data_IF_973807845643
#
_entry.id   IF_973807845643
#
_cell.length_a   1.000
_cell.length_b   1.000
_cell.length_c   1.000
_cell.angle_alpha   90.00
_cell.angle_beta   90.00
_cell.angle_gamma   90.00
#
_symmetry.space_group_name_H-M   'P 1'
#
loop_
_entity.id
_entity.type
_entity.pdbx_description
1 polymer ?
#
# COMPACT_ATOMS: atom_id res chain seq x y z
N UNK A 1 37.34 -2.33 37.44
CA UNK A 1 36.50 -1.20 39.04
C UNK A 1 36.59 0.30 38.09
N UNK A 2 35.87 0.82 38.13
CA UNK A 2 34.77 0.85 39.40
C UNK A 2 32.78 1.74 38.61
N UNK A 3 32.36 1.11 39.08
CA UNK A 3 30.83 1.75 38.77
C UNK A 3 30.29 3.00 39.39
N UNK A 4 29.87 3.76 39.00
CA UNK A 4 28.83 4.55 39.25
C UNK A 4 26.98 4.71 38.76
N UNK A 5 26.51 4.17 40.34
CA UNK A 5 24.80 4.44 39.54
C UNK A 5 24.58 5.54 40.63
N UNK A 6 23.39 5.73 40.07
CA UNK A 6 22.12 6.57 41.09
C UNK A 6 22.19 8.11 41.36
N UNK A 7 20.59 8.81 40.75
CA UNK A 7 20.38 9.05 41.70
C UNK A 7 18.41 9.59 41.33
N UNK A 8 17.52 8.66 42.38
CA UNK A 8 16.30 9.16 41.72
C UNK A 8 16.34 10.39 42.86
N UNK A 9 14.97 11.47 42.42
CA UNK A 9 14.85 12.21 43.15
C UNK A 9 13.11 12.44 42.99
N UNK A 10 12.51 11.92 44.15
CA UNK A 10 11.42 12.39 44.58
C UNK A 10 11.20 13.34 45.36
N UNK A 11 9.98 14.32 44.72
CA UNK A 11 9.53 15.12 46.10
C UNK A 11 8.15 15.30 45.97
N UNK A 12 7.17 14.92 47.50
CA UNK A 12 6.18 15.03 47.81
C UNK A 12 5.88 16.36 47.89
N UNK A 13 3.94 16.84 47.54
CA UNK A 13 3.49 17.88 48.52
C UNK A 13 2.18 17.05 48.78
N UNK A 14 2.08 17.55 50.17
CA UNK A 14 0.81 17.06 50.94
C UNK A 14 -0.54 17.70 50.52
N UNK A 15 -1.58 17.30 51.16
CA UNK A 15 -2.52 17.04 51.87
C UNK A 15 -3.53 18.13 51.79
N UNK A 16 -4.64 18.00 51.99
CA UNK A 16 -5.83 18.72 52.91
C UNK A 16 -6.58 17.65 53.46
N UNK A 17 -6.47 17.82 54.99
CA UNK A 17 -8.07 17.31 55.53
C UNK A 17 -9.39 18.04 55.58
N UNK A 18 -10.33 17.17 55.58
CA UNK A 18 -11.88 18.01 55.67
C UNK A 18 -12.06 16.71 56.89
N UNK A 19 -12.48 17.49 57.90
CA UNK A 19 -13.09 16.18 58.85
C UNK A 19 -14.41 17.21 59.24
N UNK A 20 -15.40 16.43 58.99
CA UNK A 20 -16.67 16.68 59.80
C UNK A 20 -17.92 15.24 59.53
N UNK A 21 -18.29 14.79 60.78
CA UNK A 21 -19.77 14.11 60.77
C UNK A 21 -20.17 12.46 61.21
N UNK A 22 -19.93 12.46 62.54
CA UNK A 22 -20.26 11.13 63.11
C UNK A 22 -21.81 10.53 62.72
N UNK A 23 -21.38 9.89 61.92
CA UNK A 23 -22.60 8.74 61.71
C UNK A 23 -22.03 7.11 61.71
N UNK A 24 -23.28 6.14 62.98
CA UNK A 24 -22.85 4.79 63.24
C UNK A 24 -23.17 4.39 62.28
N UNK A 25 -22.96 3.25 61.73
CA UNK A 25 -23.59 2.02 60.95
C UNK A 25 -22.43 0.87 60.71
N UNK A 26 -22.86 -0.28 60.80
CA UNK A 26 -22.28 -1.77 60.72
C UNK A 26 -20.97 -1.72 60.40
N UNK A 27 -20.09 -2.89 60.82
CA UNK A 27 -19.02 -3.64 60.28
C UNK A 27 -19.37 -4.30 59.50
N UNK A 28 -18.48 -4.69 58.46
CA UNK A 28 -18.53 -5.92 57.36
C UNK A 28 -17.12 -5.77 57.30
N UNK A 29 -16.56 -7.53 56.99
CA UNK A 29 -15.01 -7.69 56.79
C UNK A 29 -15.02 -7.81 55.06
N UNK A 30 -14.28 -6.73 54.44
CA UNK A 30 -14.29 -6.49 53.10
C UNK A 30 -13.62 -8.19 53.10
N UNK A 31 -13.78 -9.26 52.16
CA UNK A 31 -13.28 -10.21 51.49
C UNK A 31 -12.07 -9.35 50.37
N UNK A 32 -11.22 -9.84 50.07
CA UNK A 32 -10.52 -9.68 49.60
C UNK A 32 -10.72 -9.76 48.05
N UNK A 33 -10.77 -8.74 47.07
CA UNK A 33 -11.24 -8.47 45.80
C UNK A 33 -10.61 -10.06 45.27
N UNK A 34 -11.40 -10.32 44.57
CA UNK A 34 -10.64 -11.81 43.73
C UNK A 34 -10.04 -11.73 42.93
N UNK A 35 -8.50 -12.10 42.54
CA UNK A 35 -7.86 -11.82 41.17
C UNK A 35 -8.62 -12.27 40.41
N UNK A 36 -9.08 -10.93 39.56
CA UNK A 36 -9.92 -11.14 38.09
C UNK A 36 -8.52 -12.08 36.95
N UNK A 37 -8.92 -13.40 36.83
CA UNK A 37 -7.99 -13.85 35.69
C UNK A 37 -8.23 -12.88 34.22
N UNK A 38 -7.11 -12.53 33.31
CA UNK A 38 -7.54 -12.00 32.40
C UNK A 38 -8.22 -12.60 31.32
N UNK A 39 -9.19 -12.20 30.82
CA UNK A 39 -10.33 -11.85 29.99
C UNK A 39 -9.86 -12.66 28.68
N UNK A 40 -10.08 -13.76 27.94
CA UNK A 40 -9.89 -14.20 26.76
C UNK A 40 -9.39 -13.77 25.69
N UNK A 41 -10.15 -12.08 25.53
CA UNK A 41 -9.98 -11.02 24.90
C UNK A 41 -8.43 -10.13 24.86
N UNK A 42 -7.94 -10.42 25.78
CA UNK A 42 -6.55 -9.49 26.06
C UNK A 42 -5.47 -10.48 25.82
N UNK A 43 -5.43 -11.76 25.84
CA UNK A 43 -4.86 -12.88 25.39
C UNK A 43 -4.85 -13.03 23.76
N UNK A 44 -6.01 -12.50 23.12
CA UNK A 44 -6.26 -12.59 21.89
C UNK A 44 -5.33 -11.22 21.11
N UNK A 45 -5.20 -10.27 21.90
CA UNK A 45 -4.42 -9.42 21.38
C UNK A 45 -2.54 -9.24 21.31
N UNK A 46 -2.34 -10.54 22.05
CA UNK A 46 -1.07 -11.21 21.77
C UNK A 46 -0.28 -11.88 21.19
N UNK A 47 -0.70 -12.62 20.21
CA UNK A 47 -0.40 -13.38 19.20
C UNK A 47 0.55 -13.08 18.36
N UNK A 48 1.82 -13.33 18.21
CA UNK A 48 2.46 -12.82 17.18
C UNK A 48 2.04 -12.92 15.81
N UNK A 49 2.10 -12.10 14.71
CA UNK A 49 1.39 -12.18 13.99
C UNK A 49 2.66 -12.78 12.78
N UNK A 50 2.82 -14.12 12.50
CA UNK A 50 3.81 -14.51 11.98
C UNK A 50 3.36 -14.33 10.09
N UNK A 51 4.41 -13.21 9.65
CA UNK A 51 4.43 -13.31 8.58
C UNK A 51 5.15 -14.48 7.89
N UNK A 52 4.66 -14.62 6.57
CA UNK A 52 5.60 -15.43 5.80
C UNK A 52 6.05 -14.66 4.40
N UNK A 53 7.71 -15.09 4.52
CA UNK A 53 7.94 -14.18 3.11
C UNK A 53 7.45 -14.12 1.90
N UNK A 54 7.26 -13.49 0.91
CA UNK A 54 6.60 -13.36 -0.12
C UNK A 54 6.72 -14.86 -1.44
N UNK A 55 8.20 -15.28 -1.06
CA UNK A 55 8.03 -16.56 -1.70
C UNK A 55 7.52 -18.13 -1.44
N UNK A 56 7.36 -18.15 -0.15
CA UNK A 56 6.96 -19.02 0.49
C UNK A 56 5.44 -19.42 0.29
N UNK A 57 4.27 -18.01 -0.06
CA UNK A 57 3.11 -17.72 -0.64
C UNK A 57 2.90 -18.27 -2.20
N UNK A 58 4.22 -17.59 -2.76
CA UNK A 58 3.74 -18.29 -4.12
C UNK A 58 4.41 -19.74 -4.27
N UNK A 59 5.34 -20.08 -3.89
CA UNK A 59 5.54 -21.93 -3.58
C UNK A 59 4.52 -22.10 -2.76
N UNK A 60 3.86 -22.13 -1.68
CA UNK A 60 2.17 -22.65 -1.62
C UNK A 60 1.10 -22.27 -3.06
N UNK A 61 1.34 -21.91 -3.52
CA UNK A 61 0.40 -21.77 -4.85
C UNK A 61 0.77 -22.61 -6.05
N UNK A 62 1.98 -22.76 -6.04
CA UNK A 62 2.42 -23.70 -6.99
C UNK A 62 2.78 -24.96 -6.56
N UNK A 63 2.79 -25.44 -5.82
CA UNK A 63 2.62 -27.07 -4.78
C UNK A 63 0.85 -27.38 -4.26
N UNK A 64 -0.16 -26.16 -4.51
CA UNK A 64 -1.48 -26.26 -4.07
C UNK A 64 -1.57 -26.71 -2.69
N UNK A 65 -0.42 -26.22 -1.91
CA UNK A 65 -0.73 -25.84 -0.04
C UNK A 65 -1.78 -25.55 0.80
N UNK A 66 -2.60 -25.41 1.06
CA UNK A 66 -3.52 -24.50 1.55
C UNK A 66 -3.15 -24.25 2.75
N UNK A 67 -2.68 -22.51 2.76
CA UNK A 67 -1.98 -22.02 4.09
C UNK A 67 -3.58 -21.57 5.02
N UNK A 68 -3.46 -21.76 6.26
CA UNK A 68 -4.22 -21.10 6.89
C UNK A 68 -4.58 -19.66 7.26
N UNK A 69 -5.85 -19.41 7.74
CA UNK A 69 -6.16 -17.89 7.61
C UNK A 69 -5.15 -17.07 8.29
N UNK A 70 -4.64 -17.57 9.05
CA UNK A 70 -3.62 -16.51 10.29
C UNK A 70 -2.91 -16.37 9.65
N UNK A 71 -2.32 -17.04 8.58
CA UNK A 71 -1.23 -17.19 7.83
C UNK A 71 -1.43 -16.19 6.36
N UNK A 72 -3.11 -15.88 6.01
CA UNK A 72 -3.45 -15.39 4.52
C UNK A 72 -2.34 -14.48 3.96
N UNK A 73 -2.21 -14.34 2.81
CA UNK A 73 -1.03 -12.99 2.36
C UNK A 73 -1.90 -12.29 2.50
N UNK A 74 -0.96 -10.98 3.08
CA UNK A 74 -1.27 -9.98 3.22
C UNK A 74 -1.94 -8.97 2.61
N UNK A 75 -2.84 -8.85 2.37
CA UNK A 75 -2.85 -7.92 0.48
C UNK A 75 -2.21 -6.94 0.83
N UNK A 76 -1.96 -7.11 -0.67
CA UNK A 76 -1.41 -5.73 -1.03
C UNK A 76 -1.90 -4.36 -0.43
N UNK A 77 -0.97 -3.81 0.79
CA UNK A 77 -1.73 -2.95 1.08
C UNK A 77 -2.66 -1.88 0.24
N UNK A 78 -3.73 -1.81 0.19
CA UNK A 78 -4.15 -1.14 -0.85
C UNK A 78 -4.16 0.08 -1.23
N UNK A 79 -3.35 0.93 -0.30
CA UNK A 79 -2.43 2.11 -0.01
C UNK A 79 -1.36 2.05 -0.70
N UNK A 80 -0.49 1.26 -0.47
CA UNK A 80 0.54 0.75 -1.24
C UNK A 80 0.58 0.24 -2.72
N UNK A 81 -0.36 -0.02 -2.84
CA UNK A 81 -0.84 -0.56 -4.37
C UNK A 81 -1.35 1.00 -5.44
N UNK A 82 -2.12 1.71 -4.23
CA UNK A 82 -2.67 3.28 -5.40
C UNK A 82 -1.33 4.16 -4.93
N UNK A 83 -0.57 4.48 -3.84
CA UNK A 83 0.57 5.14 -4.18
C UNK A 83 1.89 4.49 -5.16
N UNK A 84 1.93 3.50 -5.13
CA UNK A 84 3.03 3.15 -6.53
C UNK A 84 2.24 3.31 -8.18
N UNK A 85 0.54 2.82 -8.04
CA UNK A 85 -0.07 3.19 -9.29
C UNK A 85 -0.01 4.72 -9.64
N UNK A 86 0.11 5.96 -8.80
CA UNK A 86 0.16 6.89 -8.75
C UNK A 86 1.61 7.56 -9.09
N UNK A 87 2.41 6.96 -8.51
CA UNK A 87 3.92 7.70 -8.75
C UNK A 87 4.75 6.98 -9.80
N UNK A 88 3.97 5.68 -10.52
CA UNK A 88 4.37 4.65 -11.38
C UNK A 88 4.13 5.77 -13.07
N UNK A 89 2.91 6.24 -12.83
CA UNK A 89 1.60 6.93 -14.07
C UNK A 89 2.53 8.88 -13.88
N UNK A 90 2.70 8.98 -12.65
CA UNK A 90 3.60 10.25 -12.80
C UNK A 90 5.26 10.73 -13.36
N UNK A 91 5.62 9.30 -13.43
CA UNK A 91 7.21 8.93 -13.44
C UNK A 91 6.92 8.46 -14.92
N UNK A 92 6.22 8.01 -15.56
CA UNK A 92 5.90 7.55 -16.98
C UNK A 92 5.87 8.72 -17.74
N UNK A 93 5.10 9.48 -17.41
CA UNK A 93 4.80 10.77 -17.89
C UNK A 93 5.37 11.87 -17.91
N UNK A 94 6.60 11.72 -17.18
CA UNK A 94 7.53 12.42 -16.65
C UNK A 94 8.63 12.17 -17.81
N UNK A 95 9.00 10.61 -17.81
CA UNK A 95 9.77 9.92 -19.15
C UNK A 95 9.56 9.85 -20.61
N UNK A 96 8.64 10.83 -20.45
CA UNK A 96 7.58 10.78 -21.96
C UNK A 96 8.09 12.40 -22.16
N UNK A 97 7.62 13.29 -21.19
CA UNK A 97 8.08 14.15 -21.44
C UNK A 97 9.88 14.82 -21.86
N UNK A 98 10.56 14.30 -20.98
CA UNK A 98 12.00 14.08 -21.07
C UNK A 98 12.30 13.74 -22.19
N UNK A 99 11.44 12.73 -23.03
CA UNK A 99 11.99 12.27 -24.55
C UNK A 99 11.41 12.87 -25.26
N UNK A 100 10.52 14.30 -25.01
CA UNK A 100 10.25 15.44 -25.78
C UNK A 100 8.44 14.99 -26.53
N UNK A 101 7.98 14.19 -25.73
CA UNK A 101 6.47 14.64 -25.79
C UNK A 101 5.51 15.33 -25.53
N UNK A 102 4.77 15.74 -25.67
CA UNK A 102 3.64 16.89 -25.15
C UNK A 102 2.24 16.47 -24.48
N UNK A 103 2.60 16.82 -23.42
CA UNK A 103 0.54 16.67 -22.62
C UNK A 103 -0.17 16.88 -23.26
N UNK A 104 -1.34 15.97 -23.61
CA UNK A 104 -2.49 16.64 -24.32
C UNK A 104 -3.58 15.71 -23.21
N UNK A 105 -4.45 16.77 -22.66
CA UNK A 105 -5.71 16.19 -21.93
C UNK A 105 -6.91 15.14 -22.76
N UNK A 106 -7.05 15.09 -24.05
CA UNK A 106 -8.24 14.07 -24.64
C UNK A 106 -7.20 12.93 -24.43
N UNK A 107 -5.39 12.48 -25.12
CA UNK A 107 -4.99 11.47 -24.89
C UNK A 107 -5.22 10.88 -23.38
N UNK A 108 -4.79 12.04 -22.63
CA UNK A 108 -5.15 11.64 -20.69
C UNK A 108 -6.37 10.95 -20.83
N UNK A 109 -7.38 11.31 -21.10
CA UNK A 109 -8.60 10.71 -21.22
C UNK A 109 -8.87 9.09 -22.02
N UNK A 110 -8.17 8.87 -22.20
CA UNK A 110 -8.29 7.96 -23.73
C UNK A 110 -7.63 6.84 -22.64
N UNK A 111 -6.36 7.44 -21.95
CA UNK A 111 -5.27 6.64 -21.44
C UNK A 111 -6.08 6.06 -19.83
N UNK A 112 -6.78 7.14 -19.72
CA UNK A 112 -7.80 6.72 -18.31
C UNK A 112 -9.10 5.59 -18.69
N UNK A 113 -9.12 5.90 -19.77
CA UNK A 113 -10.52 4.90 -20.61
C UNK A 113 -9.78 3.53 -20.33
N UNK A 114 -8.56 3.36 -21.01
CA UNK A 114 -8.04 1.97 -21.51
C UNK A 114 -7.67 1.39 -19.57
N UNK A 115 -7.21 2.43 -19.45
CA UNK A 115 -7.08 1.82 -17.85
C UNK A 115 -8.13 1.19 -16.73
N UNK A 116 -9.23 1.53 -17.30
CA UNK A 116 -10.43 1.37 -17.00
C UNK A 116 -11.16 -0.46 -17.61
N UNK A 117 -10.57 0.25 -18.88
CA UNK A 117 -10.84 -1.30 -19.53
C UNK A 117 -10.32 -2.40 -19.10
N UNK A 118 -8.91 -2.09 -18.64
CA UNK A 118 -8.42 -3.18 -18.18
C UNK A 118 -8.60 -3.84 -16.78
N UNK A 119 -8.46 -2.69 -15.99
CA UNK A 119 -9.53 -3.10 -14.27
C UNK A 119 -10.68 -4.17 -14.91
N UNK A 120 -11.39 -3.62 -15.57
CA UNK A 120 -12.77 -4.15 -15.68
C UNK A 120 -12.56 -5.55 -16.73
N UNK A 121 -11.28 -5.71 -16.98
CA UNK A 121 -10.97 -7.38 -17.91
C UNK A 121 -11.15 -7.22 -18.99
N UNK A 122 -11.97 -6.20 -19.66
CA UNK A 122 -12.16 -6.00 -21.25
C UNK A 122 -11.03 -6.19 -22.11
N UNK A 123 -9.73 -6.11 -21.42
CA UNK A 123 -8.99 -6.01 -22.55
C UNK A 123 -8.15 -7.31 -22.45
N UNK A 124 -7.42 -7.49 -23.83
CA UNK A 124 -6.79 -8.90 -23.55
C UNK A 124 -5.01 -8.36 -24.00
N UNK A 125 -4.88 -9.30 -22.96
CA UNK A 125 -3.05 -9.17 -22.54
C UNK A 125 -2.38 -10.33 -23.17
N UNK A 126 -1.23 -10.26 -23.97
CA UNK A 126 -0.43 -11.19 -24.61
C UNK A 126 0.92 -10.92 -23.54
N UNK A 127 1.10 -11.58 -22.29
CA UNK A 127 2.07 -11.63 -21.20
C UNK A 127 1.70 -10.32 -20.46
N UNK A 128 1.98 -9.26 -20.18
CA UNK A 128 1.83 -8.20 -19.04
C UNK A 128 1.26 -6.87 -20.06
N UNK A 129 1.25 -6.86 -21.60
CA UNK A 129 0.81 -6.14 -22.22
C UNK A 129 -0.34 -6.13 -23.47
N UNK A 130 -1.33 -5.24 -23.55
CA UNK A 130 -2.03 -4.99 -24.14
C UNK A 130 -2.30 -3.56 -24.64
N UNK A 131 -3.38 -3.61 -25.40
CA UNK A 131 -4.12 -2.03 -26.57
C UNK A 131 -5.20 -2.37 -25.54
N UNK A 132 -5.87 -0.74 -26.05
CA UNK A 132 -6.69 -0.49 -25.69
C UNK A 132 -8.06 -0.88 -26.71
N UNK A 133 -9.20 -1.00 -26.28
CA UNK A 133 -9.88 -1.33 -26.82
C UNK A 133 -10.91 -0.55 -27.83
N UNK A 134 -10.62 1.10 -27.54
CA UNK A 134 -10.90 1.68 -28.25
C UNK A 134 -9.90 2.66 -28.84
N UNK A 135 -10.72 4.22 -29.68
CA UNK A 135 -9.57 4.59 -30.87
C UNK A 135 -8.56 4.66 -30.99
N UNK A 136 -8.48 3.01 -31.30
CA UNK A 136 -7.46 2.87 -32.45
C UNK A 136 -7.01 3.25 -33.55
N UNK A 137 -7.56 3.98 -34.72
CA UNK A 137 -7.68 4.82 -35.27
C UNK A 137 -6.90 6.29 -35.33
N UNK A 138 -7.04 6.93 -34.42
CA UNK A 138 -6.69 8.19 -33.97
C UNK A 138 -5.39 8.35 -33.17
N UNK A 139 -4.96 6.93 -32.64
CA UNK A 139 -3.88 7.10 -32.00
C UNK A 139 -3.57 5.41 -31.96
N UNK A 140 -2.12 5.53 -30.95
CA UNK A 140 -1.20 3.96 -30.53
C UNK A 140 -1.08 4.20 -29.02
N UNK A 141 -0.55 2.81 -28.83
CA UNK A 141 -0.39 3.15 -27.12
C UNK A 141 -0.52 2.14 -26.24
N UNK A 142 -0.13 1.12 -25.50
CA UNK A 142 0.11 0.17 -24.46
C UNK A 142 -0.98 0.20 -23.13
N UNK A 143 -1.51 -1.08 -22.68
CA UNK A 143 -1.90 -1.11 -20.95
C UNK A 143 -0.98 -1.88 -20.53
N UNK A 144 -0.15 -1.79 -19.81
CA UNK A 144 0.56 -2.67 -19.13
C UNK A 144 -0.43 -3.44 -17.75
N UNK A 145 -0.38 -4.42 -17.36
CA UNK A 145 -0.76 -5.49 -16.29
C UNK A 145 0.49 -5.58 -15.42
N UNK A 146 0.79 -4.87 -14.63
CA UNK A 146 1.80 -5.06 -13.32
C UNK A 146 0.89 -5.64 -11.87
N UNK A 147 2.13 -6.11 -10.94
CA UNK A 147 2.01 -6.52 -10.01
C UNK A 147 2.63 -5.19 -9.36
N UNK A 148 2.54 -5.47 -7.88
CA UNK A 148 3.25 -4.05 -6.85
C UNK A 148 4.68 -4.22 -7.28
N UNK A 149 5.05 -5.36 -7.14
CA UNK A 149 6.71 -5.72 -7.45
C UNK A 149 7.28 -5.42 -8.83
N UNK A 150 6.81 -5.15 -9.72
CA UNK A 150 7.10 -5.39 -11.28
C UNK A 150 6.73 -3.34 -11.34
N UNK A 151 5.68 -2.80 -10.78
CA UNK A 151 5.22 -1.27 -10.68
C UNK A 151 6.71 -0.70 -10.21
N UNK A 152 7.21 -1.25 -9.06
CA UNK A 152 8.03 -0.50 -8.39
C UNK A 152 8.99 -0.85 -9.16
N UNK A 153 9.54 -1.78 -9.22
CA UNK A 153 10.97 -2.25 -10.55
C UNK A 153 10.77 -0.84 -11.26
N UNK A 154 9.76 -1.13 -12.23
CA UNK A 154 9.45 0.26 -13.85
C UNK A 154 10.08 1.38 -12.89
N UNK A 155 8.73 2.08 -11.29
CA UNK A 155 9.61 3.09 -11.13
C UNK A 155 10.55 3.64 -10.87
N UNK A 156 11.34 2.43 -10.04
CA UNK A 156 13.05 2.48 -9.69
C UNK A 156 13.98 2.98 -11.02
N UNK A 157 13.65 2.13 -12.28
CA UNK A 157 14.05 2.06 -13.92
C UNK A 157 13.94 4.13 -13.73
N UNK A 158 12.13 4.24 -14.16
CA UNK A 158 12.34 5.34 -14.12
C UNK A 158 13.00 6.71 -13.65
N UNK A 159 12.94 6.49 -12.24
CA UNK A 159 13.64 7.59 -11.49
C UNK A 159 15.10 7.71 -11.88
N UNK A 160 15.65 6.46 -12.45
CA UNK A 160 17.30 6.61 -12.62
C UNK A 160 17.51 7.67 -13.42
N UNK A 161 18.49 8.39 -12.80
CA UNK A 161 19.27 10.04 -13.56
C UNK A 161 19.97 9.18 -14.64
N UNK A 162 19.88 8.80 -15.66
CA UNK A 162 20.45 8.68 -17.40
C UNK A 162 19.59 9.60 -18.23
N UNK A 163 20.26 9.68 -19.26
CA UNK A 163 20.00 10.25 -20.67
C UNK A 163 18.90 9.99 -21.33
N UNK A 164 18.23 10.52 -21.58
CA UNK A 164 16.83 10.40 -22.23
C UNK A 164 17.02 10.75 -23.52
N UNK A 165 17.24 9.33 -24.45
CA UNK A 165 17.13 9.84 -25.46
C UNK A 165 15.73 10.64 -26.02
N UNK A 166 16.24 11.75 -27.24
CA UNK A 166 15.10 12.29 -27.85
C UNK A 166 13.93 11.35 -28.33
N UNK A 167 12.75 11.56 -28.72
CA UNK A 167 12.13 10.66 -29.82
C UNK A 167 12.13 11.33 -31.05
N UNK A 168 12.58 11.01 -32.35
CA UNK A 168 12.81 11.45 -33.09
C UNK A 168 11.06 12.36 -33.75
N UNK A 169 10.32 11.10 -33.08
CA UNK A 169 8.44 11.46 -33.84
C UNK A 169 8.02 11.73 -32.05
N UNK A 170 8.13 13.22 -31.98
CA UNK A 170 7.63 13.75 -30.73
C UNK A 170 5.96 13.85 -30.66
N UNK A 171 5.47 12.93 -30.19
CA UNK A 171 3.67 12.85 -29.92
C UNK A 171 2.66 13.42 -28.65
N UNK A 172 1.84 14.35 -28.71
CA UNK A 172 0.63 14.02 -28.07
C UNK A 172 0.02 12.67 -27.43
N UNK A 173 0.49 13.31 -26.04
CA UNK A 173 0.40 11.74 -25.19
C UNK A 173 -0.44 11.53 -23.61
N UNK A 174 -1.01 10.92 -23.18
CA UNK A 174 -1.52 10.58 -21.77
C UNK A 174 -1.08 9.42 -21.54
N UNK A 175 -1.02 9.76 -20.28
CA UNK A 175 -0.59 8.41 -19.48
C UNK A 175 -1.67 8.51 -18.00
N UNK A 176 -2.40 7.38 -17.66
CA UNK A 176 -3.24 7.07 -16.81
C UNK A 176 -3.43 5.47 -16.15
N UNK A 177 -3.46 5.22 -14.86
CA UNK A 177 -3.39 3.97 -14.15
C UNK A 177 -4.92 3.82 -13.52
N UNK A 178 -5.30 2.48 -13.04
CA UNK A 178 -6.62 2.40 -12.66
C UNK A 178 -5.86 0.59 -11.53
N UNK A 179 -6.19 0.47 -10.30
CA UNK A 179 -6.04 -0.88 -9.44
C UNK A 179 -7.60 -1.35 -9.82
N UNK A 180 -7.22 -2.65 -9.66
CA UNK A 180 -8.01 -3.92 -8.88
C UNK A 180 -8.01 -4.22 -7.69
N UNK A 181 -7.00 -3.87 -6.88
CA UNK A 181 -6.70 -4.52 -5.53
C UNK A 181 -5.05 -5.44 -5.54
N UNK A 182 -5.27 -5.89 -7.30
CA UNK A 182 -4.30 -6.79 -7.51
C UNK A 182 -3.24 -6.18 -8.25
N UNK A 183 -3.53 -5.25 -9.23
CA UNK A 183 -2.84 -4.90 -9.99
C UNK A 183 -2.96 -3.31 -10.38
N UNK A 184 -1.78 -3.04 -10.71
CA UNK A 184 -1.69 -1.43 -11.40
C UNK A 184 -2.00 -1.74 -12.97
N UNK A 185 -2.63 -1.21 -13.61
CA UNK A 185 -3.45 -1.16 -14.80
C UNK A 185 -2.82 0.14 -15.86
N UNK A 186 -1.38 -0.16 -15.79
CA UNK A 186 -0.84 1.35 -16.24
C UNK A 186 -0.99 1.61 -17.85
N UNK A 187 -1.93 2.25 -18.51
CA UNK A 187 -1.88 2.81 -19.78
C UNK A 187 -1.56 4.16 -20.48
N UNK A 188 -0.63 3.71 -21.36
CA UNK A 188 0.18 5.10 -22.02
C UNK A 188 -0.61 5.15 -23.79
N UNK A 189 -1.21 6.63 -24.63
CA UNK A 189 -1.65 6.64 -24.90
C UNK A 189 -1.20 7.77 -25.94
N UNK A 190 -0.86 7.59 -27.23
CA UNK A 190 -0.32 8.79 -28.13
C UNK A 190 -1.20 8.27 -29.51
N UNK A 191 -1.49 10.03 -29.77
CA UNK A 191 -2.14 10.29 -30.86
C UNK A 191 -1.04 10.25 -31.82
N UNK A 192 -1.29 10.28 -33.40
CA UNK A 192 -0.78 10.13 -34.66
C UNK A 192 -0.33 11.39 -34.89
#
# INVERSE_FOLDING_TARGET
>A
MTLKRSTFVAVSAAAVLSLAGTGVASAAPALPAGSSLPTVEQLSSQVPRVELPNEAYDLADQFGVQLPEFLARPGVSNAELNRVSTDVTAATAAHLRKQGHKDDTNAQKIAQEWANQAKDGKVKFEGNAGDGTTHLNEGSGNVYKLTLQEAKDRLAWLQRDVPVQKSPNAKPFGVASATDGEFVYLAEYFFN
#
